data_IF_702023542197
#
_entry.id   IF_702023542197
#
_cell.length_a   1.000
_cell.length_b   1.000
_cell.length_c   1.000
_cell.angle_alpha   90.00
_cell.angle_beta   90.00
_cell.angle_gamma   90.00
#
_symmetry.space_group_name_H-M   'P 1'
#
loop_
_entity.id
_entity.type
_entity.pdbx_description
1 polymer ?
#
# COMPACT_ATOMS: atom_id res chain seq x y z
N UNK A 1 7.22 -2.11 -57.11
CA UNK A 1 7.57 -2.42 -55.71
C UNK A 1 7.25 -2.06 -54.43
N UNK A 2 6.70 -1.50 -53.58
CA UNK A 2 6.72 -0.78 -52.28
C UNK A 2 6.99 -1.71 -51.40
N UNK A 3 8.05 -1.84 -50.81
CA UNK A 3 8.51 -2.68 -49.56
C UNK A 3 7.77 -2.54 -48.31
N UNK A 4 6.94 -3.22 -47.65
CA UNK A 4 6.15 -2.80 -46.23
C UNK A 4 6.98 -3.21 -45.35
N UNK A 5 7.25 -2.43 -44.74
CA UNK A 5 8.52 -3.02 -43.58
C UNK A 5 7.43 -3.10 -42.12
N UNK A 6 7.33 -4.44 -41.93
CA UNK A 6 6.70 -4.55 -40.78
C UNK A 6 7.44 -4.59 -39.72
N UNK A 7 7.08 -3.43 -38.62
CA UNK A 7 7.78 -3.05 -37.40
C UNK A 7 7.28 -4.00 -36.64
N UNK A 8 7.81 -4.93 -36.30
CA UNK A 8 7.70 -6.34 -35.58
C UNK A 8 8.14 -4.98 -33.84
N UNK A 9 7.02 -4.67 -33.41
CA UNK A 9 7.06 -4.06 -32.05
C UNK A 9 7.58 -5.41 -30.85
N UNK A 10 8.38 -5.28 -30.78
CA UNK A 10 8.90 -6.66 -30.01
C UNK A 10 8.14 -6.47 -28.51
N UNK A 11 7.37 -7.19 -27.53
CA UNK A 11 7.04 -6.84 -26.93
C UNK A 11 7.78 -7.47 -25.39
N UNK A 12 9.12 -6.66 -24.92
CA UNK A 12 10.02 -6.59 -24.17
C UNK A 12 8.64 -7.13 -22.68
N UNK A 13 8.89 -8.12 -21.75
CA UNK A 13 8.39 -8.31 -20.86
C UNK A 13 9.00 -7.70 -19.49
N UNK A 14 8.02 -6.92 -19.30
CA UNK A 14 8.45 -5.42 -18.28
C UNK A 14 8.86 -6.52 -16.74
N UNK A 15 9.78 -7.32 -16.99
CA UNK A 15 10.67 -7.93 -15.72
C UNK A 15 12.06 -7.12 -15.61
N UNK A 16 11.55 -6.32 -14.03
CA UNK A 16 12.65 -5.76 -13.25
C UNK A 16 12.54 -4.13 -13.25
N UNK A 17 11.04 -3.48 -13.82
CA UNK A 17 11.37 -1.98 -13.48
C UNK A 17 10.83 -1.82 -11.83
N UNK A 18 11.30 -0.96 -11.63
CA UNK A 18 10.90 -0.79 -9.68
C UNK A 18 9.47 -0.21 -9.94
N UNK A 19 8.81 -0.83 -8.67
CA UNK A 19 6.97 0.16 -8.45
C UNK A 19 7.40 1.17 -8.31
N UNK A 20 6.13 2.33 -8.63
CA UNK A 20 6.29 3.62 -8.39
C UNK A 20 5.80 3.42 -6.72
N UNK A 21 6.90 4.47 -6.22
CA UNK A 21 6.57 4.36 -4.86
C UNK A 21 6.15 5.37 -4.04
N UNK A 22 5.19 6.14 -3.29
CA UNK A 22 4.99 7.43 -2.72
C UNK A 22 5.67 7.25 -1.71
N UNK A 23 7.50 7.81 -1.54
CA UNK A 23 7.88 8.29 0.14
C UNK A 23 7.08 8.33 1.07
N UNK A 24 5.84 9.03 0.84
CA UNK A 24 5.37 9.57 2.53
C UNK A 24 3.91 8.30 2.63
N UNK A 25 4.44 7.28 2.05
CA UNK A 25 3.71 5.93 2.27
C UNK A 25 4.51 4.72 2.36
N UNK A 26 5.61 5.18 2.68
CA UNK A 26 6.69 4.58 2.99
C UNK A 26 8.00 4.64 4.07
N UNK A 27 8.16 3.86 4.75
CA UNK A 27 9.01 3.45 5.65
C UNK A 27 10.12 2.85 5.11
N UNK A 28 11.57 3.06 5.59
CA UNK A 28 12.53 2.61 5.78
C UNK A 28 13.86 2.92 4.48
N UNK A 29 14.58 2.63 4.56
CA UNK A 29 15.98 3.15 3.27
C UNK A 29 15.41 2.95 1.88
N UNK A 30 15.07 4.36 1.03
CA UNK A 30 14.75 3.52 -0.36
C UNK A 30 15.72 2.98 -1.65
N UNK A 31 16.92 3.11 -0.87
CA UNK A 31 18.50 2.14 -1.30
C UNK A 31 18.51 0.32 -0.87
N UNK A 32 17.60 0.31 -0.02
CA UNK A 32 17.20 -1.18 0.69
C UNK A 32 17.68 -2.67 -0.54
N UNK A 33 18.12 -3.28 0.28
CA UNK A 33 18.40 -4.25 -1.17
C UNK A 33 16.82 -4.90 -1.56
N UNK A 34 16.20 -5.12 -0.17
CA UNK A 34 15.01 -5.49 -0.70
C UNK A 34 14.28 -4.36 -0.03
N UNK A 35 12.81 -5.09 -1.55
CA UNK A 35 11.43 -3.72 -1.22
C UNK A 35 10.10 -4.89 -0.72
N UNK A 36 9.51 -4.24 -0.07
CA UNK A 36 8.27 -4.91 0.05
C UNK A 36 7.09 -4.06 -0.36
N UNK A 37 6.11 -4.27 -1.06
CA UNK A 37 5.29 -3.31 -1.34
C UNK A 37 3.73 -4.06 -0.78
N UNK A 38 3.06 -3.50 -0.02
CA UNK A 38 1.90 -4.00 0.39
C UNK A 38 0.87 -3.51 -0.18
N UNK A 39 -0.19 -3.98 -1.33
CA UNK A 39 -1.11 -4.15 -1.41
C UNK A 39 -2.91 -3.77 -0.25
N UNK A 40 -3.18 -3.01 -0.05
CA UNK A 40 -4.10 -3.27 1.31
C UNK A 40 -5.56 -2.31 1.35
N UNK A 41 -6.24 -3.13 1.68
CA UNK A 41 -7.31 -2.51 1.83
C UNK A 41 -8.04 -2.26 3.54
N UNK A 42 -8.41 -0.70 3.48
CA UNK A 42 -8.89 -0.31 5.22
C UNK A 42 -9.79 -0.89 5.68
N UNK A 43 -10.64 -1.48 5.23
CA UNK A 43 -11.68 -2.13 5.35
C UNK A 43 -11.72 -3.93 5.72
N UNK A 44 -10.87 -4.05 5.03
CA UNK A 44 -10.34 -5.41 4.80
C UNK A 44 -9.94 -6.16 6.61
N UNK A 45 -10.66 -6.91 7.34
CA UNK A 45 -9.90 -7.40 8.39
C UNK A 45 -8.40 -7.98 8.26
N UNK A 46 -8.04 -8.77 7.21
CA UNK A 46 -6.48 -9.65 7.26
C UNK A 46 -5.78 -8.29 7.29
N UNK A 47 -5.88 -7.23 6.45
CA UNK A 47 -5.29 -6.09 6.54
C UNK A 47 -4.82 -5.61 7.82
N UNK A 48 -6.20 -5.67 8.67
CA UNK A 48 -6.00 -5.08 9.75
C UNK A 48 -5.06 -5.93 10.43
N UNK A 49 -5.14 -7.20 10.43
CA UNK A 49 -4.54 -8.41 11.60
C UNK A 49 -3.00 -7.98 10.98
N UNK A 50 -2.46 -8.33 9.87
CA UNK A 50 -1.60 -7.69 9.29
C UNK A 50 -0.67 -6.20 9.82
N UNK A 51 -1.31 -5.47 9.53
CA UNK A 51 -0.45 -4.44 10.20
C UNK A 51 -1.28 -3.97 11.71
N UNK A 52 -1.16 -4.41 12.57
CA UNK A 52 -1.49 -4.59 13.65
C UNK A 52 -0.17 -5.14 14.80
N UNK A 53 0.16 -6.88 13.94
CA UNK A 53 0.78 -7.62 14.51
C UNK A 53 1.85 -7.98 13.56
N UNK A 54 2.03 -7.98 12.16
CA UNK A 54 2.85 -8.42 11.56
C UNK A 54 3.62 -7.25 10.99
N UNK A 55 3.32 -6.18 10.39
CA UNK A 55 4.19 -4.99 10.14
C UNK A 55 5.05 -4.24 11.08
N UNK A 56 4.38 -4.01 12.01
CA UNK A 56 5.29 -3.62 13.45
C UNK A 56 6.67 -4.44 13.80
N UNK A 57 6.33 -5.87 13.64
CA UNK A 57 7.68 -6.64 13.80
C UNK A 57 8.66 -6.74 12.67
N UNK A 58 8.33 -6.65 11.25
CA UNK A 58 8.68 -6.32 10.04
C UNK A 58 9.41 -4.92 9.82
N UNK A 59 8.77 -4.09 10.26
CA UNK A 59 9.46 -2.29 10.25
C UNK A 59 10.45 -2.42 11.29
N UNK A 60 10.53 -3.07 12.97
CA UNK A 60 11.50 -3.33 13.50
C UNK A 60 12.64 -3.61 13.33
N UNK A 61 12.77 -5.06 12.67
CA UNK A 61 13.53 -5.65 12.17
C UNK A 61 14.41 -5.74 10.96
N UNK A 62 13.66 -5.38 9.99
CA UNK A 62 14.08 -5.05 8.74
C UNK A 62 14.45 -3.65 7.75
N UNK A 63 12.64 -2.81 8.52
CA UNK A 63 12.60 -1.57 7.66
C UNK A 63 13.65 -0.47 8.85
N UNK A 64 13.69 -0.74 10.28
CA UNK A 64 14.72 0.09 10.59
C UNK A 64 16.15 0.09 10.51
N UNK A 65 16.44 -1.13 10.38
CA UNK A 65 17.42 -1.86 10.24
C UNK A 65 18.37 -1.88 8.59
N UNK A 66 17.41 -0.52 7.77
CA UNK A 66 17.96 -0.42 6.39
C UNK A 66 17.61 -1.21 5.31
N UNK A 67 17.54 -2.78 6.04
CA UNK A 67 17.40 -4.07 4.83
C UNK A 67 16.07 -3.97 3.88
N UNK A 68 15.22 -3.34 4.10
CA UNK A 68 13.68 -3.64 3.71
C UNK A 68 13.36 -2.14 3.94
N UNK A 69 13.31 -1.87 2.25
CA UNK A 69 11.99 -0.60 1.84
C UNK A 69 10.93 -0.91 2.03
N UNK A 70 9.61 -0.71 2.70
CA UNK A 70 8.37 -0.47 3.02
C UNK A 70 7.57 0.10 2.47
N UNK A 71 6.71 -0.45 1.43
CA UNK A 71 5.72 0.88 0.30
C UNK A 71 4.25 -0.17 0.55
N UNK A 72 3.56 1.41 1.22
CA UNK A 72 1.94 0.79 1.07
C UNK A 72 1.47 1.49 -0.27
N UNK A 73 0.61 0.58 -0.80
CA UNK A 73 -0.61 0.88 -1.71
C UNK A 73 -2.18 0.85 -1.41
N UNK A 74 -2.62 1.85 -1.44
CA UNK A 74 -4.33 1.81 -1.50
C UNK A 74 -4.78 0.71 -2.71
N UNK A 75 -5.21 -0.39 -1.99
CA UNK A 75 -5.92 -1.31 -2.88
C UNK A 75 -7.94 -1.28 -2.43
N UNK A 76 -7.95 -0.53 -2.67
CA UNK A 76 -9.78 -1.05 -2.07
C UNK A 76 -10.53 -1.34 -2.83
N UNK A 77 -11.14 -2.55 -2.68
CA UNK A 77 -11.48 -3.63 -2.99
C UNK A 77 -12.95 -3.30 -3.99
N UNK A 78 -13.23 -3.81 -4.72
CA UNK A 78 -14.49 -3.41 -5.43
C UNK A 78 -15.84 -4.34 -5.20
N UNK A 79 -16.17 -4.85 -3.77
CA UNK A 79 -16.45 -5.90 -3.04
C UNK A 79 -18.27 -4.98 -2.16
N UNK A 80 -19.11 -5.69 -2.66
CA UNK A 80 -20.27 -5.05 -1.17
C UNK A 80 -20.60 -4.75 -0.17
N UNK A 81 -19.32 -5.51 0.61
CA UNK A 81 -19.01 -5.62 1.88
C UNK A 81 -18.29 -4.22 2.23
N UNK A 82 -17.64 -3.99 1.46
CA UNK A 82 -16.86 -2.57 1.87
C UNK A 82 -17.03 -1.64 0.94
N UNK A 83 -17.76 -0.68 1.43
CA UNK A 83 -18.30 0.04 1.34
C UNK A 83 -17.91 1.80 1.34
N UNK A 84 -17.07 1.69 2.61
CA UNK A 84 -16.05 2.91 2.76
C UNK A 84 -14.63 3.09 2.64
N UNK A 85 -14.00 1.61 1.95
CA UNK A 85 -12.45 1.76 1.89
C UNK A 85 -12.31 2.53 1.06
N UNK A 86 -12.61 2.84 0.02
CA UNK A 86 -12.37 4.23 -1.52
C UNK A 86 -11.88 5.23 -0.26
N UNK A 87 -13.07 6.11 0.16
CA UNK A 87 -13.13 6.85 0.79
C UNK A 87 -11.82 7.05 1.84
N UNK A 88 -11.55 6.21 2.98
CA UNK A 88 -10.63 5.94 3.70
C UNK A 88 -8.99 5.85 3.19
N UNK A 89 -8.98 5.21 2.15
CA UNK A 89 -7.64 5.31 1.26
C UNK A 89 -7.37 6.90 0.70
N UNK A 90 -8.66 7.41 0.60
CA UNK A 90 -8.40 8.83 -0.35
C UNK A 90 -8.05 10.14 1.44
N UNK A 91 -8.63 9.60 2.43
CA UNK A 91 -8.14 10.63 3.31
C UNK A 91 -6.66 9.86 3.56
N UNK A 92 -6.56 8.40 3.91
CA UNK A 92 -4.90 8.69 4.21
C UNK A 92 -3.92 8.86 3.48
N UNK A 93 -4.00 8.70 2.24
CA UNK A 93 -3.38 9.44 0.99
C UNK A 93 -3.31 10.69 1.04
N UNK A 94 -4.45 11.51 1.60
CA UNK A 94 -4.42 12.97 1.90
C UNK A 94 -3.65 13.18 2.60
N UNK A 95 -3.81 12.27 3.79
CA UNK A 95 -2.52 12.64 4.66
C UNK A 95 -1.52 12.22 4.80
N UNK A 96 -0.92 11.56 4.21
CA UNK A 96 0.36 11.56 3.28
C UNK A 96 1.01 12.53 2.61
N UNK A 97 0.09 13.67 2.00
CA UNK A 97 0.77 15.04 1.74
C UNK A 97 0.82 15.95 3.10
N UNK A 98 0.73 15.47 3.91
CA UNK A 98 1.31 16.67 5.43
C UNK A 98 1.96 15.80 6.41
N UNK A 99 2.69 14.27 5.55
CA UNK A 99 3.39 13.69 6.44
C UNK A 99 2.69 13.03 8.06
N UNK A 100 0.97 12.52 7.31
CA UNK A 100 0.23 11.95 8.31
C UNK A 100 -0.52 10.64 8.18
N UNK A 101 0.56 9.84 7.02
CA UNK A 101 0.12 8.60 6.78
C UNK A 101 -0.12 7.63 8.04
N UNK A 102 1.42 7.33 8.55
CA UNK A 102 1.23 6.08 9.11
C UNK A 102 -0.02 6.67 10.72
N UNK A 103 0.16 7.61 11.32
CA UNK A 103 -0.82 8.06 12.12
C UNK A 103 -2.70 7.63 12.16
N UNK A 104 -2.67 7.88 10.53
CA UNK A 104 -4.49 7.90 9.90
C UNK A 104 -4.61 6.35 9.92
N UNK A 105 -3.71 5.78 9.06
CA UNK A 105 -3.46 4.85 8.65
C UNK A 105 -3.52 3.31 9.86
N UNK A 106 -2.47 3.99 10.69
CA UNK A 106 -2.83 2.90 12.61
C UNK A 106 -4.41 3.02 12.82
N UNK A 107 -4.71 4.64 12.84
CA UNK A 107 -5.79 5.08 13.05
C UNK A 107 -7.13 3.94 12.36
N UNK A 108 -7.49 4.15 11.35
CA UNK A 108 -8.10 3.36 10.35
C UNK A 108 -8.15 1.89 11.07
N UNK A 109 -6.85 1.27 10.69
CA UNK A 109 -7.15 -0.02 11.38
C UNK A 109 -7.50 -0.46 12.61
N UNK A 110 -6.83 0.61 14.22
CA UNK A 110 -7.42 -0.18 15.63
C UNK A 110 -8.63 0.03 14.78
N UNK A 111 -9.03 1.41 15.00
CA UNK A 111 -10.94 1.43 14.88
C UNK A 111 -11.22 0.73 13.45
N UNK A 112 -10.97 -0.03 12.66
CA UNK A 112 -11.95 -0.07 11.32
C UNK A 112 -13.45 -1.10 12.14
N UNK A 113 -13.31 -1.59 12.76
CA UNK A 113 -14.64 -2.31 13.14
C UNK A 113 -15.78 -1.05 14.17
N UNK A 114 -15.57 -0.04 13.93
CA UNK A 114 -16.27 1.34 14.36
C UNK A 114 -16.94 1.74 13.38
N UNK A 115 -15.94 2.10 12.32
CA UNK A 115 -16.30 2.58 11.82
C UNK A 115 -16.68 2.49 10.05
N UNK A 116 -16.41 0.71 10.01
CA UNK A 116 -16.92 -0.28 9.21
C UNK A 116 -18.42 -0.16 9.39
N UNK A 117 -18.54 -0.69 10.09
CA UNK A 117 -20.25 -0.38 10.23
C UNK A 117 -21.07 0.86 10.13
N UNK A 118 -20.47 1.48 10.60
CA UNK A 118 -21.18 3.13 11.00
C UNK A 118 -20.86 3.83 9.43
N UNK A 119 -20.28 3.72 9.05
CA UNK A 119 -19.72 4.73 8.05
C UNK A 119 -18.63 6.20 8.22
N UNK A 120 -18.43 6.10 9.72
CA UNK A 120 -18.34 6.88 10.17
C UNK A 120 -16.16 7.30 10.27
N UNK A 121 -15.71 6.96 8.74
CA UNK A 121 -14.72 6.92 8.22
C UNK A 121 -14.00 8.39 9.33
N UNK A 122 -14.55 9.53 8.81
CA UNK A 122 -13.87 10.89 9.19
C UNK A 122 -13.40 11.05 10.49
N UNK A 123 -15.18 10.51 11.05
CA UNK A 123 -14.54 10.79 13.07
C UNK A 123 -13.17 9.72 13.11
N UNK A 124 -13.06 8.70 12.98
CA UNK A 124 -11.62 7.90 12.80
C UNK A 124 -10.56 8.64 12.18
N UNK A 125 -10.31 9.22 11.37
CA UNK A 125 -9.40 9.98 10.77
C UNK A 125 -8.69 11.26 11.16
N UNK A 126 -9.89 12.27 11.83
CA UNK A 126 -10.10 13.22 12.00
C UNK A 126 -9.43 13.70 14.00
N UNK A 127 -9.77 12.08 14.76
CA UNK A 127 -9.34 11.94 16.21
C UNK A 127 -7.57 11.82 16.33
N UNK A 128 -6.81 11.88 15.32
CA UNK A 128 -5.57 12.05 15.28
C UNK A 128 -4.88 13.10 14.47
N UNK A 129 -5.72 14.20 14.40
CA UNK A 129 -5.28 14.94 13.56
C UNK A 129 -5.67 16.69 14.33
N UNK A 130 -4.72 17.70 14.47
CA UNK A 130 -5.23 18.96 14.94
C UNK A 130 -6.19 19.45 14.04
N UNK A 131 -6.70 20.59 14.33
CA UNK A 131 -7.85 21.42 13.38
C UNK A 131 -7.03 21.62 12.59
N UNK A 132 -6.32 22.30 12.06
CA UNK A 132 -5.77 22.75 11.27
C UNK A 132 -4.96 21.87 9.93
N UNK A 133 -4.90 20.64 10.59
CA UNK A 133 -4.48 19.22 9.96
C UNK A 133 -5.82 18.52 9.27
N UNK A 134 -6.96 18.78 9.90
CA UNK A 134 -8.03 18.33 9.29
C UNK A 134 -8.51 19.44 8.25
N UNK A 135 -8.38 19.85 8.34
CA UNK A 135 -9.13 21.57 7.45
C UNK A 135 -8.50 20.57 6.18
N UNK A 136 -6.96 20.76 6.16
CA UNK A 136 -6.01 20.17 4.77
C UNK A 136 -6.50 18.79 4.38
N UNK A 137 -6.45 18.06 5.43
CA UNK A 137 -7.12 16.62 4.54
C UNK A 137 -8.04 16.77 4.01
N UNK A 138 -8.65 17.10 4.75
CA UNK A 138 -10.61 17.23 4.21
C UNK A 138 -10.66 17.85 2.85
N UNK A 139 -9.62 19.11 2.34
CA UNK A 139 -9.28 19.77 1.38
C UNK A 139 -8.73 18.70 0.40
N UNK A 140 -7.39 18.09 0.75
CA UNK A 140 -6.60 17.30 -0.25
C UNK A 140 -7.84 15.82 -0.71
N UNK A 141 -8.55 14.92 0.35
CA UNK A 141 -9.01 13.98 -0.22
C UNK A 141 -10.00 14.08 -1.01
N UNK A 142 -10.00 15.29 -1.90
CA UNK A 142 -10.86 15.56 -3.26
C UNK A 142 -10.18 16.36 -4.27
N UNK A 143 -9.00 16.69 -3.59
CA UNK A 143 -7.95 16.51 -5.15
C UNK A 143 -8.18 15.60 -5.41
N UNK A 144 -8.24 16.05 -7.36
CA UNK A 144 -7.61 14.95 -7.96
C UNK A 144 -6.58 14.48 -8.28
N UNK A 145 -5.41 14.80 -7.89
CA UNK A 145 -3.93 14.43 -7.41
C UNK A 145 -4.04 12.92 -6.30
N UNK A 146 -4.72 13.31 -5.92
CA UNK A 146 -5.07 12.38 -4.35
C UNK A 146 -5.81 10.98 -4.92
N UNK A 147 -7.45 11.77 -5.71
CA UNK A 147 -8.09 10.68 -6.30
C UNK A 147 -7.31 10.02 -7.37
N UNK A 148 -6.20 10.49 -7.77
CA UNK A 148 -5.30 9.56 -9.31
C UNK A 148 -4.57 8.62 -8.61
N UNK A 149 -4.11 9.03 -7.29
CA UNK A 149 -3.26 8.70 -6.64
C UNK A 149 -3.72 7.20 -6.31
N UNK A 150 -5.17 7.23 -5.45
CA UNK A 150 -5.46 5.90 -4.91
C UNK A 150 -5.80 5.10 -6.25
N UNK A 151 -6.23 5.61 -7.53
CA UNK A 151 -6.58 5.07 -8.68
C UNK A 151 -5.20 4.03 -9.12
N UNK A 152 -4.49 4.78 -9.13
CA UNK A 152 -2.98 4.46 -9.56
C UNK A 152 -2.69 3.12 -8.91
N UNK A 153 -2.46 3.10 -7.78
CA UNK A 153 -2.60 2.09 -6.53
C UNK A 153 -3.26 0.68 -7.06
N UNK A 154 -4.26 1.00 -7.39
CA UNK A 154 -5.71 0.06 -7.43
C UNK A 154 -5.16 0.00 -8.69
N UNK A 155 -4.96 0.38 -9.61
CA UNK A 155 -4.34 -0.07 -11.40
C UNK A 155 -3.06 -0.84 -11.40
N UNK A 156 -2.33 -0.49 -10.52
CA UNK A 156 -0.93 -1.05 -10.62
C UNK A 156 -1.29 -2.45 -9.81
N UNK A 157 -1.61 -2.62 -8.91
CA UNK A 157 -2.18 -4.06 -8.20
C UNK A 157 -2.86 -4.80 -9.21
N UNK A 158 -4.05 -4.34 -9.97
CA UNK A 158 -5.29 -5.14 -10.84
C UNK A 158 -3.72 -5.53 -12.06
N UNK A 159 -2.82 -5.19 -12.34
CA UNK A 159 -1.76 -5.52 -13.56
C UNK A 159 -1.05 -6.36 -12.60
N UNK A 160 -0.50 -6.43 -11.19
CA UNK A 160 -0.08 -7.29 -10.75
C UNK A 160 -0.70 -8.69 -10.37
N UNK A 161 -1.80 -9.01 -11.16
CA UNK A 161 -2.71 -9.87 -10.65
C UNK A 161 -3.28 -9.79 -9.18
N UNK A 162 -3.54 -8.77 -8.47
CA UNK A 162 -4.20 -8.72 -7.47
C UNK A 162 -5.53 -8.83 -7.49
N UNK A 163 -5.62 -9.82 -6.40
CA UNK A 163 -7.45 -10.05 -6.31
C UNK A 163 -8.20 -10.25 -4.81
N UNK A 164 -7.03 -9.89 -4.02
CA UNK A 164 -7.49 -10.26 -2.93
C UNK A 164 -6.54 -9.45 -1.76
N UNK A 165 -6.99 -8.99 -0.34
CA UNK A 165 -6.12 -7.97 0.31
C UNK A 165 -5.80 -8.60 1.96
N UNK A 166 -4.75 -8.36 2.38
CA UNK A 166 -3.36 -7.92 1.93
C UNK A 166 -2.40 -8.73 1.08
N UNK A 167 -2.22 -8.09 0.00
CA UNK A 167 -1.25 -8.60 -1.38
C UNK A 167 0.51 -8.06 -1.00
N UNK A 168 0.95 -8.88 -1.21
CA UNK A 168 2.47 -8.46 -0.37
C UNK A 168 3.38 -9.05 -1.56
N UNK A 169 4.59 -8.40 -2.13
CA UNK A 169 5.68 -8.53 -3.18
C UNK A 169 6.32 -8.22 -2.50
N UNK A 170 7.57 -9.28 -2.33
CA UNK A 170 9.17 -8.69 -2.02
C UNK A 170 10.15 -8.38 -3.55
N UNK A 171 10.64 -7.44 -3.31
CA UNK A 171 11.80 -7.48 -4.70
C UNK A 171 13.05 -7.37 -3.89
N UNK A 172 13.84 -8.14 -5.01
CA UNK A 172 15.12 -8.16 -4.89
C UNK A 172 16.04 -8.04 -6.22
N UNK A 173 16.88 -6.86 -6.17
CA UNK A 173 17.51 -6.80 -7.70
C UNK A 173 15.75 -6.68 -8.68
N UNK A 174 16.11 -7.04 -9.59
CA UNK A 174 15.27 -7.47 -11.04
C UNK A 174 14.21 -8.72 -10.60
N UNK A 175 14.11 -9.25 -9.35
CA UNK A 175 13.24 -10.56 -9.14
C UNK A 175 12.25 -9.62 -8.29
N UNK A 176 10.74 -10.29 -8.45
CA UNK A 176 9.88 -10.10 -7.32
C UNK A 176 8.89 -11.08 -7.40
N UNK A 177 9.02 -11.58 -6.28
CA UNK A 177 7.97 -12.69 -5.74
C UNK A 177 7.02 -12.37 -4.94
N UNK A 178 5.51 -12.67 -5.64
CA UNK A 178 4.42 -12.63 -4.40
C UNK A 178 4.33 -13.47 -3.41
N UNK A 179 4.24 -12.63 -1.95
CA UNK A 179 4.66 -13.27 -0.79
C UNK A 179 2.97 -14.06 -0.54
N UNK A 180 2.97 -15.53 0.06
CA UNK A 180 1.51 -15.97 0.19
C UNK A 180 1.07 -15.84 1.78
N UNK A 181 -0.09 -15.61 2.04
CA UNK A 181 -0.61 -15.22 3.35
C UNK A 181 0.35 -15.38 4.42
N UNK A 182 0.73 -14.18 4.60
CA UNK A 182 1.52 -13.28 5.94
C UNK A 182 0.75 -13.31 7.53
N UNK A 183 -0.01 -14.00 7.49
CA UNK A 183 -0.08 -14.15 8.81
C UNK A 183 1.20 -14.68 10.23
N UNK A 184 1.76 -15.40 9.77
CA UNK A 184 2.46 -15.33 10.02
C UNK A 184 4.10 -14.86 10.29
N UNK A 185 4.71 -14.28 10.84
CA UNK A 185 6.20 -13.73 11.19
C UNK A 185 7.47 -13.96 10.92
N UNK A 186 7.07 -15.55 11.75
CA UNK A 186 8.55 -16.62 11.57
C UNK A 186 8.51 -17.16 9.97
N UNK A 187 7.75 -17.07 8.99
CA UNK A 187 7.70 -17.41 7.67
C UNK A 187 8.53 -16.42 6.85
N UNK A 188 7.52 -15.16 6.88
CA UNK A 188 8.30 -14.02 6.05
C UNK A 188 9.76 -13.78 6.76
N UNK A 189 10.26 -13.78 8.04
CA UNK A 189 11.78 -14.17 8.39
C UNK A 189 12.47 -14.98 7.94
N UNK A 190 12.03 -16.42 8.04
CA UNK A 190 12.98 -17.27 7.58
C UNK A 190 12.84 -17.03 5.68
N UNK A 191 12.31 -16.26 4.79
CA UNK A 191 11.83 -16.40 3.21
C UNK A 191 12.91 -14.94 3.45
N UNK A 192 12.73 -13.88 4.02
CA UNK A 192 14.04 -12.98 3.84
C UNK A 192 15.59 -13.10 4.28
N UNK A 193 15.55 -13.92 4.88
CA UNK A 193 17.21 -14.20 5.45
C UNK A 193 17.62 -15.18 4.80
N UNK A 194 16.20 -16.17 4.05
CA UNK A 194 17.09 -17.28 3.23
C UNK A 194 17.78 -16.64 2.00
N UNK A 195 16.85 -15.52 1.47
CA UNK A 195 17.45 -14.57 -0.03
C UNK A 195 18.45 -14.43 0.15
N UNK A 196 19.95 -14.68 -0.47
CA UNK A 196 20.94 -13.92 -0.26
C UNK A 196 21.40 -13.83 -1.87
#
# INVERSE_FOLDING_TARGET
MKLCALLLAALIPCLGQPLPANKDKAFGNPSAAFRLDIFSDFECPSCRLYHMQILPQVEKDYGASGKIYIVSHEFPLNIPAHKYNREAANYATAAARIGKYDAVADRLFVTQPAWHDSGKVWEAVAAVLTPAEQKKVLALAKDPSVLAEVQSDYDLGTRLGVNSTPSLFLTHGIRRFPLPNFDNYSLFRSMVDGLK
#
